data_IF_921533733039
#
_entry.id   IF_921533733039
#
_cell.length_a   1.000
_cell.length_b   1.000
_cell.length_c   1.000
_cell.angle_alpha   90.00
_cell.angle_beta   90.00
_cell.angle_gamma   90.00
#
_symmetry.space_group_name_H-M   'P 1'
#
loop_
_entity.id
_entity.type
_entity.pdbx_description
1 polymer ?
#
# COMPACT_ATOMS: atom_id res chain seq x y z
N UNK A 1 13.49 -23.88 14.58
CA UNK A 1 11.99 -23.43 14.82
C UNK A 1 11.13 -22.18 15.24
N UNK A 2 11.03 -20.99 14.39
CA UNK A 2 10.61 -19.61 14.93
C UNK A 2 9.57 -19.94 15.89
N UNK A 3 9.53 -19.24 16.92
CA UNK A 3 8.36 -19.16 17.80
C UNK A 3 7.96 -17.67 17.36
N UNK A 4 6.67 -18.28 16.76
CA UNK A 4 5.74 -17.09 16.85
C UNK A 4 4.38 -16.80 18.05
N UNK A 5 4.92 -15.66 18.96
CA UNK A 5 3.76 -15.02 19.47
C UNK A 5 4.32 -13.51 19.76
N UNK A 6 3.29 -12.65 19.69
CA UNK A 6 2.32 -12.07 20.17
C UNK A 6 1.52 -11.31 19.36
N UNK A 7 0.38 -11.59 19.59
CA UNK A 7 -0.75 -10.71 18.84
C UNK A 7 -0.66 -9.24 19.90
N UNK A 8 -0.72 -8.56 19.63
CA UNK A 8 -0.71 -7.28 20.13
C UNK A 8 -1.95 -6.16 19.83
N UNK A 9 -3.41 -6.85 20.27
CA UNK A 9 -4.17 -5.71 19.76
C UNK A 9 -4.36 -4.47 19.82
N UNK A 10 -4.23 -4.04 18.88
CA UNK A 10 -4.34 -2.14 18.96
C UNK A 10 -5.40 -1.80 18.11
N UNK A 11 -6.11 -1.13 18.55
CA UNK A 11 -7.76 -0.47 17.84
C UNK A 11 -7.55 -0.21 16.15
N UNK A 12 -8.55 -0.79 15.63
CA UNK A 12 -8.88 -0.85 14.47
C UNK A 12 -9.56 0.84 14.61
N UNK A 13 -9.71 1.90 14.45
CA UNK A 13 -10.74 3.24 14.09
C UNK A 13 -10.85 2.56 13.08
N UNK A 14 -12.43 2.72 13.07
CA UNK A 14 -13.60 2.99 12.38
C UNK A 14 -13.37 3.53 10.92
N UNK A 15 -13.41 2.62 9.87
CA UNK A 15 -13.53 2.92 8.43
C UNK A 15 -14.38 4.07 8.25
N UNK A 16 -13.77 4.97 7.77
CA UNK A 16 -14.66 5.86 7.46
C UNK A 16 -15.63 5.41 6.05
N UNK A 17 -16.40 5.42 5.77
CA UNK A 17 -17.17 4.39 4.64
C UNK A 17 -17.73 5.88 3.41
N UNK A 18 -16.46 6.09 2.43
CA UNK A 18 -16.60 7.00 2.02
C UNK A 18 -15.99 6.69 0.84
N UNK A 19 -16.36 6.24 -0.37
CA UNK A 19 -15.43 5.87 -1.72
C UNK A 19 -14.86 6.90 -2.48
N UNK A 20 -13.99 6.78 -2.77
CA UNK A 20 -13.20 7.18 -4.15
C UNK A 20 -12.77 8.67 -4.19
N UNK A 21 -12.81 9.58 -3.57
CA UNK A 21 -12.23 10.75 -3.24
C UNK A 21 -10.95 11.35 -2.86
N UNK A 22 -10.67 10.53 -1.69
CA UNK A 22 -9.33 10.90 -0.81
C UNK A 22 -8.30 10.27 -1.60
N UNK A 23 -7.33 11.51 -1.98
CA UNK A 23 -5.83 11.20 -2.39
C UNK A 23 -4.83 10.98 -1.30
N UNK A 24 -3.75 9.98 -0.69
CA UNK A 24 -3.04 9.90 -0.17
C UNK A 24 -1.52 9.90 -0.72
N UNK A 25 -0.26 10.75 0.07
CA UNK A 25 0.84 10.35 -0.57
C UNK A 25 1.43 9.38 -0.01
N UNK A 26 2.24 8.85 -0.71
CA UNK A 26 3.44 7.88 -0.90
C UNK A 26 4.93 7.97 -0.98
N UNK A 27 4.79 6.90 0.63
CA UNK A 27 6.41 6.82 0.32
C UNK A 27 6.81 5.39 -0.57
N UNK A 28 7.50 6.11 -1.38
CA UNK A 28 7.56 5.32 -2.98
C UNK A 28 8.87 4.64 -2.45
N UNK A 29 9.76 4.65 -1.95
CA UNK A 29 11.19 4.10 -1.37
C UNK A 29 10.68 2.95 -0.95
N UNK A 30 9.54 3.19 0.38
CA UNK A 30 8.90 1.88 1.09
C UNK A 30 8.16 0.79 0.18
N UNK A 31 7.27 1.66 -0.26
CA UNK A 31 6.40 0.57 -1.45
C UNK A 31 7.44 -0.49 -2.08
N UNK A 32 8.51 0.00 -3.21
CA UNK A 32 9.33 -0.48 -3.61
C UNK A 32 9.79 -1.42 -2.91
N UNK A 33 10.19 -1.02 -1.58
CA UNK A 33 11.13 -1.96 -0.82
C UNK A 33 9.94 -3.54 -0.28
N UNK A 34 8.82 -2.93 0.05
CA UNK A 34 8.01 -4.25 0.44
C UNK A 34 7.19 -4.91 -1.00
N UNK A 35 7.60 -4.43 -2.20
CA UNK A 35 7.32 -5.59 -3.49
C UNK A 35 8.63 -6.54 -3.26
N UNK A 36 9.98 -5.57 -3.29
CA UNK A 36 10.99 -6.51 -3.10
C UNK A 36 11.39 -7.50 -2.72
N UNK A 37 10.43 -7.49 -1.04
CA UNK A 37 10.83 -8.46 0.40
C UNK A 37 10.14 -9.36 -0.46
N UNK A 38 9.08 -9.32 -1.27
CA UNK A 38 8.21 -10.61 -1.87
C UNK A 38 9.06 -11.22 -3.10
N UNK A 39 9.84 -10.91 -3.96
CA UNK A 39 10.75 -10.80 -5.12
C UNK A 39 9.26 -10.86 -6.43
N UNK A 40 8.40 -9.65 -6.27
CA UNK A 40 8.18 -9.40 -6.62
C UNK A 40 8.56 -8.44 -8.04
N UNK A 41 7.82 -8.47 -9.21
CA UNK A 41 8.40 -7.05 -9.95
C UNK A 41 7.10 -6.33 -10.52
N UNK A 42 7.01 -5.72 -10.86
CA UNK A 42 5.97 -4.51 -11.06
C UNK A 42 5.14 -5.28 -11.70
N UNK A 43 5.03 -6.05 -12.89
CA UNK A 43 3.92 -6.63 -13.37
C UNK A 43 3.54 -7.83 -12.77
N UNK A 44 4.14 -8.14 -12.25
CA UNK A 44 3.45 -9.34 -11.08
C UNK A 44 2.57 -8.49 -9.66
N UNK A 45 3.03 -7.48 -9.55
CA UNK A 45 2.23 -6.40 -8.39
C UNK A 45 1.05 -6.19 -8.92
N UNK A 46 0.87 -5.44 -10.52
CA UNK A 46 0.13 -5.31 -11.41
C UNK A 46 -0.83 -6.43 -11.47
N UNK A 47 -0.62 -7.78 -11.37
CA UNK A 47 -1.48 -8.98 -11.62
C UNK A 47 -1.95 -8.84 -10.30
N UNK A 48 -1.13 -8.72 -9.27
CA UNK A 48 -1.75 -9.43 -7.71
C UNK A 48 -2.73 -8.37 -7.50
N UNK A 49 -2.58 -6.83 -7.59
CA UNK A 49 -3.22 -5.64 -7.42
C UNK A 49 -4.41 -5.11 -8.33
N UNK A 50 -4.01 -5.62 -9.71
CA UNK A 50 -4.86 -4.65 -10.64
C UNK A 50 -4.23 -3.45 -10.89
N UNK A 51 -3.76 -2.64 -10.19
CA UNK A 51 -3.31 -1.37 -10.54
C UNK A 51 -1.77 -1.26 -11.63
N UNK A 52 -2.25 -1.10 -13.00
CA UNK A 52 -1.50 -1.00 -14.21
C UNK A 52 -0.03 -0.66 -13.84
N UNK A 53 0.99 -1.55 -14.05
CA UNK A 53 2.54 -1.28 -13.50
C UNK A 53 2.81 0.13 -13.87
N UNK A 54 2.89 0.95 -15.03
CA UNK A 54 2.94 2.71 -14.83
C UNK A 54 2.87 3.20 -13.95
N UNK A 55 1.44 2.75 -13.06
CA UNK A 55 0.96 3.49 -11.77
C UNK A 55 2.05 3.10 -10.49
N UNK A 56 2.24 1.97 -10.72
CA UNK A 56 3.34 1.37 -9.36
C UNK A 56 4.55 2.06 -9.97
N UNK A 57 5.34 2.21 -11.05
CA UNK A 57 6.36 2.85 -10.85
C UNK A 57 6.73 4.42 -10.63
N UNK A 58 5.37 5.10 -11.15
CA UNK A 58 5.45 6.41 -10.45
C UNK A 58 4.93 6.70 -9.14
N UNK A 59 4.24 5.34 -8.45
CA UNK A 59 4.23 5.65 -6.96
C UNK A 59 5.71 5.50 -6.40
N UNK A 60 6.84 3.99 -7.09
CA UNK A 60 7.98 3.43 -6.26
C UNK A 60 8.59 4.92 -6.43
N UNK A 61 8.39 6.01 -7.44
CA UNK A 61 9.25 7.17 -7.55
C UNK A 61 8.52 8.06 -6.70
N UNK A 62 8.00 8.20 -6.34
CA UNK A 62 7.37 9.35 -5.43
C UNK A 62 6.74 9.78 -6.34
N UNK A 63 6.37 9.95 -7.75
CA UNK A 63 5.71 10.95 -8.67
C UNK A 63 4.24 11.01 -8.78
N UNK A 64 3.60 10.61 -7.94
CA UNK A 64 2.39 10.26 -8.14
C UNK A 64 1.57 9.94 -6.21
N UNK A 65 0.35 10.70 -6.18
CA UNK A 65 -0.71 10.54 -5.25
C UNK A 65 -1.44 9.51 -5.70
N UNK A 66 -2.10 8.91 -4.81
CA UNK A 66 -2.87 7.38 -4.79
C UNK A 66 -4.55 7.73 -4.22
N UNK A 67 -5.26 7.13 -5.11
CA UNK A 67 -6.84 6.83 -4.00
C UNK A 67 -6.52 6.18 -3.02
N UNK A 68 -6.94 6.13 -2.03
CA UNK A 68 -6.61 5.72 -0.44
C UNK A 68 -7.69 3.92 -1.21
N UNK A 69 -8.56 3.53 -2.25
CA UNK A 69 -8.95 2.42 -3.11
C UNK A 69 -7.40 1.51 -3.40
N UNK A 70 -6.31 2.63 -3.88
CA UNK A 70 -5.16 1.77 -4.50
C UNK A 70 -4.46 1.37 -3.54
N UNK A 71 -4.30 2.28 -2.34
CA UNK A 71 -3.55 1.79 -1.08
C UNK A 71 -3.86 0.73 -0.28
N UNK A 72 -4.97 0.32 -0.41
CA UNK A 72 -6.02 -1.04 -0.12
C UNK A 72 -5.69 -1.77 -1.14
N UNK A 73 -5.76 -1.80 -2.42
CA UNK A 73 -5.46 -3.31 -3.67
C UNK A 73 -3.68 -3.19 -3.33
N UNK A 74 -2.43 -2.23 -3.39
CA UNK A 74 -1.68 -2.49 -2.84
C UNK A 74 -1.25 -3.22 -2.35
N UNK A 75 -1.69 -2.89 -0.56
CA UNK A 75 -1.05 -3.46 0.67
C UNK A 75 -1.78 -4.91 0.53
N UNK A 76 -3.08 -5.41 0.14
CA UNK A 76 -3.56 -6.78 -0.02
C UNK A 76 -2.51 -7.49 -1.02
N UNK A 77 -2.17 -6.91 -2.07
CA UNK A 77 -1.77 -7.68 -3.04
C UNK A 77 0.52 -8.30 -1.97
N UNK A 78 0.46 -6.92 -1.34
CA UNK A 78 1.86 -6.77 -0.58
C UNK A 78 1.76 -7.52 1.03
N UNK A 79 -0.02 -7.91 1.35
CA UNK A 79 0.13 -8.81 2.61
C UNK A 79 0.25 -7.65 3.56
N UNK A 80 0.61 -6.59 3.35
CA UNK A 80 0.73 -5.47 4.74
C UNK A 80 -0.61 -4.74 4.67
N UNK A 81 -0.15 -3.75 6.07
CA UNK A 81 -1.12 -2.48 6.10
C UNK A 81 -0.90 -1.77 5.35
N UNK A 82 -1.79 -0.60 4.63
CA UNK A 82 -1.97 0.31 4.26
C UNK A 82 -0.55 1.46 4.42
N UNK A 83 -0.87 1.45 5.85
CA UNK A 83 -0.23 2.51 6.88
C UNK A 83 1.60 2.40 6.63
N UNK A 84 1.77 1.31 6.21
CA UNK A 84 3.26 1.05 5.82
C UNK A 84 4.21 1.54 4.88
N UNK A 85 3.12 2.38 4.20
CA UNK A 85 3.96 2.69 2.56
C UNK A 85 2.81 4.17 2.11
N UNK A 86 1.82 4.78 3.43
CA UNK A 86 0.93 6.03 2.99
C UNK A 86 1.31 6.87 4.40
N UNK A 87 1.52 8.09 3.99
CA UNK A 87 1.76 8.95 4.45
C UNK A 87 0.80 9.78 5.30
N UNK A 88 0.47 10.84 6.82
CA UNK A 88 -0.33 11.02 7.51
C UNK A 88 -1.15 12.15 6.45
N UNK A 89 -0.42 12.73 5.73
CA UNK A 89 -1.38 13.84 4.92
C UNK A 89 -2.26 13.31 3.81
N UNK A 90 -3.31 13.54 4.19
CA UNK A 90 -4.73 13.47 3.45
C UNK A 90 -4.61 14.64 2.42
N UNK A 91 -4.44 14.71 0.80
CA UNK A 91 -5.01 15.92 0.71
C UNK A 91 -6.56 16.23 -0.22
N UNK A 92 -7.31 17.09 0.65
CA UNK A 92 -8.00 17.35 0.31
C UNK A 92 -8.47 17.64 -0.93
#
# INVERSE_FOLDING_TARGET
MQDFAIVTRKKINKTPAAGGRLNVRVDGARLRELRKRKAMERRELERASGVHWTTIARLELGQAAMRISTARKLADALGVDPSEFVGEEVVA
#
